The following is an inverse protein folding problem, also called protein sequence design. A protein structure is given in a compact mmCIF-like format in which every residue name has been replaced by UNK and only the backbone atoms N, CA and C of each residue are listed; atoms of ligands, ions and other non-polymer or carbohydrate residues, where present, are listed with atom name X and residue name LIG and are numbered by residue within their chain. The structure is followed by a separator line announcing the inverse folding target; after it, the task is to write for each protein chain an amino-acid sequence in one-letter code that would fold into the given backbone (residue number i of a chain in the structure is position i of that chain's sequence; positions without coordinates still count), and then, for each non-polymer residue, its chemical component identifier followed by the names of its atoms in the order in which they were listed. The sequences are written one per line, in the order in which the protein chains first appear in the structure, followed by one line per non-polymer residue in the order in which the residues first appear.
data_IF_687312485567
#
_entry.id   IF_687312485567
#
_cell.length_a   1.000
_cell.length_b   1.000
_cell.length_c   1.000
_cell.angle_alpha   90.00
_cell.angle_beta   90.00
_cell.angle_gamma   90.00
#
_symmetry.space_group_name_H-M   'P 1'
#
loop_
_entity.id
_entity.type
_entity.pdbx_description
1 polymer ?
#
# COMPACT_ATOMS: atom_id res chain seq x y z
N UNK A 1 -12.32 -22.60 24.54
CA UNK A 1 -11.34 -22.16 24.55
C UNK A 1 -11.92 -20.99 23.30
N UNK A 2 -10.96 -19.79 22.99
CA UNK A 2 -11.23 -18.88 21.85
C UNK A 2 -9.99 -18.54 21.32
N UNK A 3 -9.37 -18.67 19.81
CA UNK A 3 -8.37 -18.35 19.66
C UNK A 3 -8.50 -17.46 18.44
N UNK A 4 -7.48 -16.50 18.37
CA UNK A 4 -7.18 -15.59 17.43
C UNK A 4 -6.07 -15.62 16.55
N UNK A 5 -6.40 -15.10 15.24
CA UNK A 5 -5.27 -15.31 14.17
C UNK A 5 -4.92 -13.80 13.79
N UNK A 6 -3.78 -13.53 13.87
CA UNK A 6 -3.51 -12.85 12.45
C UNK A 6 -3.60 -13.27 11.34
N UNK A 7 -3.93 -12.40 10.38
CA UNK A 7 -3.84 -12.90 8.68
C UNK A 7 -2.58 -12.49 8.18
N UNK A 8 -1.84 -11.64 8.20
CA UNK A 8 -0.56 -11.17 7.79
C UNK A 8 0.68 -11.58 8.10
N UNK A 9 1.55 -12.35 7.76
CA UNK A 9 2.47 -13.36 8.59
C UNK A 9 2.35 -13.96 9.38
N UNK A 10 1.46 -14.37 9.52
CA UNK A 10 0.83 -15.45 9.96
C UNK A 10 0.19 -16.73 9.90
N UNK A 11 -0.90 -16.07 9.27
CA UNK A 11 -1.50 -17.59 7.90
C UNK A 11 -1.26 -17.40 6.69
N UNK A 12 -0.96 -16.67 6.68
CA UNK A 12 -0.33 -16.21 4.76
C UNK A 12 0.74 -14.90 5.10
N UNK A 13 1.59 -15.47 4.17
CA UNK A 13 2.98 -14.98 3.87
C UNK A 13 2.37 -13.60 3.05
N UNK A 14 3.26 -12.35 3.45
CA UNK A 14 2.82 -11.50 3.00
C UNK A 14 3.89 -10.29 2.18
N UNK A 15 4.09 -10.17 0.86
CA UNK A 15 5.02 -9.40 0.61
C UNK A 15 4.93 -8.12 -0.35
N UNK A 16 5.09 -6.76 0.36
CA UNK A 16 4.92 -5.77 -0.38
C UNK A 16 6.17 -4.94 -1.59
N UNK A 17 7.28 -5.83 -1.37
CA UNK A 17 8.37 -5.58 -2.16
C UNK A 17 7.71 -6.21 -3.76
N UNK A 18 6.69 -7.41 -3.51
CA UNK A 18 6.44 -7.65 -5.01
C UNK A 18 5.14 -6.24 -5.59
N UNK A 19 4.64 -5.67 -4.54
CA UNK A 19 3.82 -4.59 -5.02
C UNK A 19 4.36 -3.00 -5.39
N UNK A 20 5.71 -2.90 -4.52
CA UNK A 20 6.24 -1.85 -5.48
C UNK A 20 6.89 -2.20 -6.63
N UNK A 21 7.32 -3.40 -7.04
CA UNK A 21 8.04 -3.78 -8.22
C UNK A 21 7.49 -3.28 -9.45
N UNK A 22 5.78 -3.91 -9.16
CA UNK A 22 4.87 -3.77 -10.22
C UNK A 22 4.50 -2.32 -10.16
N UNK A 23 4.42 -1.18 -9.10
CA UNK A 23 4.14 -0.14 -9.60
C UNK A 23 5.42 0.56 -10.00
N UNK A 24 6.46 0.21 -9.77
CA UNK A 24 8.42 0.86 -10.30
C UNK A 24 7.96 0.34 -11.49
N UNK A 25 7.37 -0.66 -12.20
CA UNK A 25 7.35 -1.20 -13.85
C UNK A 25 6.47 -0.40 -14.24
N UNK A 26 4.80 -0.17 -13.95
CA UNK A 26 4.24 0.47 -14.62
C UNK A 26 3.84 2.04 -14.71
N UNK A 27 4.59 2.54 -13.51
CA UNK A 27 4.14 4.20 -13.47
C UNK A 27 5.54 4.63 -14.09
N UNK A 28 7.23 3.81 -14.22
CA UNK A 28 8.16 4.27 -14.67
C UNK A 28 9.30 5.38 -13.07
N UNK A 29 8.31 5.26 -11.96
CA UNK A 29 9.17 5.95 -10.83
C UNK A 29 10.53 4.64 -10.43
N UNK A 30 11.15 5.07 -10.15
CA UNK A 30 12.15 4.11 -9.43
C UNK A 30 11.46 3.41 -8.37
N UNK A 31 12.16 1.84 -8.03
CA UNK A 31 11.62 0.95 -7.03
C UNK A 31 11.81 1.46 -5.56
N UNK A 32 13.46 1.84 -5.39
CA UNK A 32 14.29 2.34 -4.25
C UNK A 32 13.48 3.99 -3.99
N UNK A 33 12.83 4.75 -4.75
CA UNK A 33 12.51 5.78 -4.29
C UNK A 33 10.66 5.23 -4.13
N UNK A 34 10.03 4.68 -4.51
CA UNK A 34 8.98 3.55 -4.12
C UNK A 34 8.94 3.66 -2.63
N UNK A 35 9.85 2.42 -2.31
CA UNK A 35 10.14 2.16 -1.12
C UNK A 35 10.48 2.97 -0.18
N UNK A 36 11.18 4.16 -0.50
CA UNK A 36 12.19 4.99 0.86
C UNK A 36 10.64 6.03 1.20
N UNK A 37 9.81 6.42 -0.10
CA UNK A 37 8.34 7.37 0.39
C UNK A 37 7.56 6.43 0.88
N UNK A 38 6.96 5.07 0.44
CA UNK A 38 5.55 4.69 1.04
C UNK A 38 6.03 4.46 2.52
N UNK A 39 4.93 5.07 3.11
CA UNK A 39 4.65 4.78 4.46
C UNK A 39 3.13 4.35 5.05
N UNK A 40 3.15 3.54 6.12
CA UNK A 40 2.09 3.43 6.85
C UNK A 40 1.28 4.38 7.40
N UNK A 41 1.58 5.42 6.83
CA UNK A 41 0.91 6.58 7.48
C UNK A 41 -0.95 6.87 8.13
N UNK A 42 -1.03 7.84 7.98
CA UNK A 42 -2.48 8.31 8.41
C UNK A 42 -3.64 7.84 7.50
N UNK A 43 -2.68 7.85 6.18
CA UNK A 43 -4.24 7.35 4.74
C UNK A 43 -3.97 6.10 5.11
N UNK A 44 -2.92 5.25 5.20
CA UNK A 44 -3.41 3.88 5.53
C UNK A 44 -4.40 3.39 6.66
N UNK A 45 -3.90 3.89 7.71
CA UNK A 45 -4.86 4.04 8.96
C UNK A 45 -6.32 3.98 8.80
N UNK A 46 -6.07 5.19 8.39
CA UNK A 46 -8.22 5.95 8.03
C UNK A 46 -8.43 4.70 6.77
N UNK A 47 -7.52 4.25 5.49
CA UNK A 47 -8.39 2.84 4.80
C UNK A 47 -8.59 1.35 5.80
N UNK A 48 -7.78 1.27 6.41
CA UNK A 48 -7.67 0.22 7.07
C UNK A 48 -9.36 0.26 8.26
N UNK A 49 -9.50 1.29 8.23
CA UNK A 49 -10.63 1.73 9.52
C UNK A 49 -11.58 1.93 8.81
N UNK A 50 -11.94 1.53 7.15
CA UNK A 50 -12.56 2.00 6.58
C UNK A 50 -13.64 3.48 6.86
N UNK A 51 -12.83 4.44 6.50
CA UNK A 51 -12.64 5.83 6.86
C UNK A 51 -12.57 6.62 5.59
N UNK A 52 -12.25 6.41 5.04
CA UNK A 52 -11.85 6.40 3.34
C UNK A 52 -12.09 5.55 2.10
N UNK A 53 -12.81 6.08 1.17
CA UNK A 53 -12.65 4.84 -0.51
C UNK A 53 -11.59 4.44 -0.68
N UNK A 54 -11.26 3.19 -1.26
CA UNK A 54 -10.46 2.36 -1.93
C UNK A 54 -9.63 3.87 -3.09
N UNK A 55 -10.49 4.24 -3.91
CA UNK A 55 -10.17 5.38 -5.02
C UNK A 55 -9.63 6.86 -4.05
N UNK A 56 -9.96 7.39 -2.81
CA UNK A 56 -9.44 7.63 -1.88
C UNK A 56 -7.86 7.60 -1.84
N UNK A 57 -7.86 6.20 -1.31
CA UNK A 57 -6.41 6.00 -0.16
C UNK A 57 -5.60 5.57 -2.34
N UNK A 58 -6.39 5.51 -2.97
CA UNK A 58 -5.04 5.51 -3.96
C UNK A 58 -4.66 6.63 -4.62
N UNK A 59 -5.40 7.44 -4.68
CA UNK A 59 -4.97 8.94 -5.03
C UNK A 59 -4.00 9.90 -4.49
N UNK A 60 -4.35 9.22 -2.73
CA UNK A 60 -3.32 9.81 -1.67
C UNK A 60 -2.01 9.28 -2.23
N UNK A 61 -1.84 7.67 -2.07
CA UNK A 61 -0.99 6.86 -1.98
C UNK A 61 -0.02 7.36 -3.26
N UNK A 62 -1.10 7.53 -4.69
CA UNK A 62 -0.47 8.21 -5.50
C UNK A 62 0.29 9.21 -5.83
N UNK A 63 -0.23 10.32 -5.34
CA UNK A 63 0.25 11.29 -4.60
C UNK A 63 1.38 11.93 -3.86
N UNK A 64 1.74 11.04 -2.67
CA UNK A 64 2.59 11.07 -1.92
C UNK A 64 3.69 10.18 -2.64
N UNK A 65 3.95 9.08 -3.59
CA UNK A 65 5.01 8.31 -4.35
C UNK A 65 5.11 9.05 -5.57
N UNK A 66 4.38 10.04 -5.96
CA UNK A 66 4.49 10.54 -7.30
C UNK A 66 4.38 9.68 -8.23
N UNK A 67 3.62 9.05 -8.40
CA UNK A 67 2.97 7.67 -9.14
C UNK A 67 1.71 8.83 -10.25
N UNK A 68 1.46 8.47 -10.99
CA UNK A 68 0.67 9.16 -12.14
C UNK A 68 -0.77 8.26 -11.47
N UNK A 69 -1.65 8.86 -11.66
CA UNK A 69 -3.08 7.95 -11.62
C UNK A 69 -4.00 8.03 -12.55
N UNK A 70 -3.75 6.56 -13.22
CA UNK A 70 -5.01 6.11 -14.32
C UNK A 70 -5.55 4.46 -13.65
N UNK A 71 -7.05 5.59 -13.14
CA UNK A 71 -7.92 4.72 -12.80
C UNK A 71 -9.46 4.70 -14.07
#
# INVERSE_FOLDING_TARGET
MLYIFDMGNVIIDIDFNRVFAVWSKLSGVPLASIKDNFTTGETFKLHERGNITDIEFAEAVCAELGIGTEF
#
